data_IF_631811464576
#
_entry.id   IF_631811464576
#
_cell.length_a   1.000
_cell.length_b   1.000
_cell.length_c   1.000
_cell.angle_alpha   90.00
_cell.angle_beta   90.00
_cell.angle_gamma   90.00
#
_symmetry.space_group_name_H-M   'P 1'
#
loop_
_entity.id
_entity.type
_entity.pdbx_description
1 polymer ?
#
# COMPACT_ATOMS: atom_id res chain seq x y z
N UNK A 1 10.82 -12.33 19.89
CA UNK A 1 11.62 -10.85 19.04
C UNK A 1 11.79 -11.24 17.68
N UNK A 2 11.74 -10.24 16.96
CA UNK A 2 12.11 -9.93 15.51
C UNK A 2 13.98 -10.15 15.59
N UNK A 3 14.20 -11.30 14.40
CA UNK A 3 15.47 -11.17 13.67
C UNK A 3 16.13 -9.82 13.28
N UNK A 4 17.31 -9.99 13.17
CA UNK A 4 17.70 -8.69 12.30
C UNK A 4 17.38 -8.43 10.71
N UNK A 5 17.35 -9.51 10.29
CA UNK A 5 16.92 -9.33 8.86
C UNK A 5 15.51 -8.91 9.15
N UNK A 6 14.44 -9.17 9.82
CA UNK A 6 12.95 -8.42 10.04
C UNK A 6 13.01 -7.01 10.29
N UNK A 7 14.07 -6.52 11.00
CA UNK A 7 13.90 -5.77 12.08
C UNK A 7 14.72 -4.31 10.08
N UNK A 8 15.49 -4.44 9.46
CA UNK A 8 15.71 -4.04 8.31
C UNK A 8 15.18 -4.16 7.32
N UNK A 9 14.08 -5.43 7.53
CA UNK A 9 13.01 -5.24 6.22
C UNK A 9 12.12 -4.37 6.62
N UNK A 10 11.69 -4.11 8.04
CA UNK A 10 10.63 -3.67 8.29
C UNK A 10 10.90 -1.33 8.07
N UNK A 11 12.37 -1.21 8.40
CA UNK A 11 12.61 0.03 8.33
C UNK A 11 12.61 0.82 6.83
N UNK A 12 13.29 -0.79 6.24
CA UNK A 12 13.34 -0.38 4.62
C UNK A 12 11.91 -0.44 3.71
N UNK A 13 10.83 -1.29 4.09
CA UNK A 13 9.42 -1.20 3.82
C UNK A 13 8.88 0.00 4.15
N UNK A 14 9.36 0.75 5.89
CA UNK A 14 8.58 1.51 5.62
C UNK A 14 8.94 2.97 5.50
N UNK A 15 10.49 3.08 4.83
CA UNK A 15 11.22 4.10 4.17
C UNK A 15 9.95 4.32 2.90
N UNK A 16 9.82 3.01 2.42
CA UNK A 16 9.78 3.07 0.67
C UNK A 16 7.84 3.63 1.10
N UNK A 17 7.06 2.90 1.80
CA UNK A 17 5.56 3.15 1.68
C UNK A 17 5.85 4.49 2.28
N UNK A 18 6.47 5.21 3.21
CA UNK A 18 6.44 6.69 3.43
C UNK A 18 6.76 7.69 2.40
N UNK A 19 7.75 7.15 1.21
CA UNK A 19 7.95 7.58 0.18
C UNK A 19 6.80 7.78 -0.56
N UNK A 20 6.08 6.77 -0.78
CA UNK A 20 4.85 6.70 -1.79
C UNK A 20 3.68 7.45 -0.99
N UNK A 21 3.56 7.35 0.30
CA UNK A 21 2.25 8.03 0.87
C UNK A 21 2.59 9.63 0.65
N UNK A 22 3.63 10.29 0.78
CA UNK A 22 4.14 11.62 0.36
C UNK A 22 4.10 12.30 -0.93
N UNK A 23 4.43 11.26 -2.02
CA UNK A 23 4.22 11.39 -3.30
C UNK A 23 2.58 11.32 -3.40
N UNK A 24 2.02 10.48 -2.96
CA UNK A 24 0.36 10.81 -3.17
C UNK A 24 0.05 12.03 -2.70
N UNK A 25 0.05 12.36 -1.68
CA UNK A 25 -0.46 13.44 -0.56
C UNK A 25 0.17 14.66 -1.97
N UNK A 26 1.39 14.73 -2.55
CA UNK A 26 1.94 15.96 -3.19
C UNK A 26 0.92 15.94 -4.61
N UNK A 27 0.56 14.68 -4.89
CA UNK A 27 -0.25 14.63 -6.29
C UNK A 27 -1.66 14.87 -5.65
N UNK A 28 -2.14 14.61 -5.10
CA UNK A 28 -2.95 15.05 -4.80
C UNK A 28 -3.73 15.75 -3.59
N UNK A 29 -4.79 16.22 -3.08
CA UNK A 29 -5.09 16.99 -2.08
C UNK A 29 -5.11 16.50 -0.28
N UNK A 30 -4.13 16.69 0.58
CA UNK A 30 -3.60 15.75 1.45
C UNK A 30 -4.55 16.12 2.45
N UNK A 31 -4.66 14.88 3.60
CA UNK A 31 -5.89 14.95 4.58
C UNK A 31 -4.84 14.82 5.46
N UNK A 32 -5.38 14.75 6.87
CA UNK A 32 -5.06 14.41 8.39
C UNK A 32 -4.33 13.31 8.26
N UNK A 33 -3.23 12.74 8.91
CA UNK A 33 -2.10 11.97 8.83
C UNK A 33 -1.39 11.47 7.28
N UNK A 34 -1.32 10.06 7.13
CA UNK A 34 -0.86 9.51 5.95
C UNK A 34 -1.98 9.71 4.91
N UNK A 35 -3.20 10.41 4.97
CA UNK A 35 -4.23 10.52 4.08
C UNK A 35 -4.30 11.44 2.72
N UNK A 36 -4.41 11.22 1.97
CA UNK A 36 -5.08 12.21 0.54
C UNK A 36 -6.61 11.85 0.26
N UNK A 37 -7.01 12.53 -0.59
CA UNK A 37 -8.05 12.57 -1.28
C UNK A 37 -8.13 12.98 -2.75
N UNK A 38 -8.27 12.09 -3.44
CA UNK A 38 -8.51 12.24 -5.33
C UNK A 38 -10.12 12.15 -5.18
N UNK A 39 -10.96 12.86 -6.29
CA UNK A 39 -12.10 12.99 -6.55
C UNK A 39 -13.20 13.21 -5.68
N UNK A 40 -12.81 13.35 -4.44
CA UNK A 40 -13.57 13.21 -3.20
C UNK A 40 -13.74 11.77 -2.55
N UNK A 41 -13.33 11.06 -2.70
CA UNK A 41 -12.68 9.87 -2.09
C UNK A 41 -11.38 10.02 -1.27
N UNK A 42 -11.20 10.18 -0.08
CA UNK A 42 -10.13 9.81 1.10
C UNK A 42 -9.49 8.11 1.01
N UNK A 43 -8.48 8.43 0.66
CA UNK A 43 -7.29 7.28 0.65
C UNK A 43 -6.34 7.11 1.61
N UNK A 44 -6.29 5.55 1.80
CA UNK A 44 -4.81 5.31 3.18
C UNK A 44 -3.87 4.51 2.39
N UNK A 45 -2.50 4.11 3.01
CA UNK A 45 -1.91 3.62 2.74
C UNK A 45 -1.26 2.74 3.89
N UNK A 46 -2.20 2.06 4.66
CA UNK A 46 -1.44 2.06 6.06
C UNK A 46 -0.27 0.94 5.99
N UNK A 47 0.37 1.52 7.66
CA UNK A 47 1.97 1.06 7.89
C UNK A 47 2.36 -0.78 7.65
N UNK A 48 3.36 -0.43 7.38
CA UNK A 48 3.92 -2.26 6.61
C UNK A 48 3.97 -3.04 7.84
N UNK A 49 3.95 -4.32 8.00
CA UNK A 49 4.19 -5.61 9.00
C UNK A 49 4.94 -6.18 8.39
N UNK A 50 6.62 -6.41 9.04
CA UNK A 50 6.80 -7.39 8.48
C UNK A 50 6.65 -8.88 9.30
N UNK A 51 6.42 -10.00 8.57
CA UNK A 51 5.86 -11.45 9.69
C UNK A 51 6.75 -12.73 8.81
N UNK A 52 6.63 -13.67 9.60
CA UNK A 52 7.71 -14.74 8.77
C UNK A 52 6.50 -14.77 7.57
N UNK A 53 5.16 -14.42 7.09
CA UNK A 53 4.26 -15.12 5.77
C UNK A 53 5.18 -13.94 4.80
N UNK A 54 5.82 -13.19 5.49
CA UNK A 54 6.21 -11.59 4.22
C UNK A 54 5.84 -10.43 4.82
N UNK A 55 5.50 -9.40 4.12
CA UNK A 55 4.97 -8.25 4.18
C UNK A 55 3.72 -7.74 3.87
N UNK A 56 2.68 -7.32 5.09
CA UNK A 56 1.60 -6.94 5.47
C UNK A 56 1.31 -5.55 5.04
N UNK A 57 0.66 -5.09 4.20
CA UNK A 57 0.17 -3.43 4.73
C UNK A 57 -1.04 -3.22 4.09
N UNK A 58 -2.01 -2.33 4.55
CA UNK A 58 -3.05 -2.08 4.09
C UNK A 58 -3.39 -0.85 3.21
N UNK A 59 -4.24 -0.80 2.02
CA UNK A 59 -5.01 0.29 1.30
C UNK A 59 -6.15 0.68 1.70
N UNK A 60 -7.01 1.37 2.03
CA UNK A 60 -8.19 1.79 2.14
C UNK A 60 -8.96 2.65 1.65
N UNK A 61 -10.23 2.99 1.46
CA UNK A 61 -10.81 4.36 0.84
C UNK A 61 -12.06 4.63 1.33
N UNK A 62 -12.69 5.28 1.33
CA UNK A 62 -13.74 5.97 2.26
C UNK A 62 -15.09 5.81 1.30
N UNK A 63 -15.86 5.07 1.44
CA UNK A 63 -17.33 5.14 0.95
C UNK A 63 -17.98 6.24 0.11
N UNK A 64 -17.68 6.69 -0.55
CA UNK A 64 -18.33 8.24 -0.84
C UNK A 64 -19.59 8.31 -0.93
N UNK A 65 -20.46 7.84 0.36
CA UNK A 65 -22.32 7.94 0.01
C UNK A 65 -22.61 9.19 0.18
N UNK A 66 -22.05 10.21 0.21
CA UNK A 66 -22.80 11.75 0.20
C UNK A 66 -22.75 12.12 -1.49
N UNK A 67 -21.55 11.51 -2.57
CA UNK A 67 -21.97 11.69 -3.60
C UNK A 67 -22.12 10.65 -4.58
N UNK A 68 -22.74 10.01 -4.38
CA UNK A 68 -23.65 8.78 -4.62
C UNK A 68 -25.12 8.87 -4.71
N UNK A 69 -25.33 8.53 -6.28
CA UNK A 69 -26.96 8.13 -5.98
C UNK A 69 -27.91 7.74 -5.15
N UNK A 70 -29.44 8.09 -4.77
CA UNK A 70 -29.70 7.80 -3.67
C UNK A 70 -30.13 6.35 -3.86
N UNK A 71 -30.08 5.59 -4.93
CA UNK A 71 -29.88 4.17 -5.58
C UNK A 71 -28.63 3.07 -5.13
N UNK A 72 -27.83 3.77 -4.72
CA UNK A 72 -26.54 3.33 -4.85
C UNK A 72 -26.27 3.12 -3.12
N UNK A 73 -26.18 1.80 -2.74
CA UNK A 73 -26.40 1.36 -1.23
C UNK A 73 -24.86 1.23 -1.21
N UNK A 74 -24.26 1.07 0.09
CA UNK A 74 -23.01 0.85 0.14
C UNK A 74 -22.69 -0.40 -0.11
N UNK A 75 -23.23 -1.52 0.28
CA UNK A 75 -23.19 -2.74 -0.10
C UNK A 75 -22.71 -2.93 -1.43
N UNK A 76 -23.61 -2.12 -1.88
CA UNK A 76 -23.37 -2.69 -3.79
C UNK A 76 -22.02 -1.76 -4.14
N UNK A 77 -21.65 -0.56 -3.21
CA UNK A 77 -20.56 -0.23 -3.46
C UNK A 77 -19.34 -0.67 -3.40
N UNK A 78 -19.22 -1.57 -2.24
CA UNK A 78 -18.20 -2.11 -1.41
C UNK A 78 -17.90 -3.57 -2.07
N UNK A 79 -18.72 -4.13 -2.75
CA UNK A 79 -19.00 -5.30 -3.54
C UNK A 79 -18.44 -4.89 -5.14
N UNK A 80 -18.72 -3.83 -5.94
CA UNK A 80 -18.40 -3.23 -6.94
C UNK A 80 -16.50 -3.29 -6.93
N UNK A 81 -16.08 -2.49 -5.73
CA UNK A 81 -14.90 -2.35 -5.58
C UNK A 81 -14.20 -3.56 -5.44
N UNK A 82 -14.55 -4.68 -4.44
CA UNK A 82 -14.28 -5.80 -3.99
C UNK A 82 -13.62 -6.37 -5.36
N UNK A 83 -15.01 -7.26 -6.34
CA UNK A 83 -14.79 -6.91 -7.94
C UNK A 83 -13.75 -6.74 -8.45
N UNK A 84 -13.58 -5.79 -8.34
CA UNK A 84 -12.39 -5.22 -9.31
C UNK A 84 -11.07 -5.46 -9.10
N UNK A 85 -10.78 -4.98 -7.68
CA UNK A 85 -9.71 -5.15 -7.26
C UNK A 85 -8.96 -6.68 -6.86
N UNK A 86 -9.91 -7.45 -6.96
CA UNK A 86 -9.49 -9.14 -6.36
C UNK A 86 -8.90 -9.69 -8.19
N UNK A 87 -9.49 -8.74 -9.28
CA UNK A 87 -9.63 -9.22 -10.52
C UNK A 87 -8.47 -8.75 -11.12
N UNK A 88 -8.19 -7.50 -10.37
CA UNK A 88 -6.63 -6.38 -11.30
C UNK A 88 -5.52 -6.73 -10.58
N UNK A 89 -4.17 -7.81 -11.02
CA UNK A 89 -3.14 -7.15 -10.44
C UNK A 89 -3.33 -8.45 -9.77
N UNK A 90 -2.37 -8.15 -8.59
CA UNK A 90 -1.70 -8.68 -7.26
C UNK A 90 -3.76 -9.14 -6.44
N UNK A 91 -4.13 -9.83 -6.03
CA UNK A 91 -5.59 -9.80 -5.32
C UNK A 91 -4.95 -9.48 -3.82
N UNK A 92 -6.02 -9.06 -3.30
CA UNK A 92 -5.60 -8.30 -1.86
C UNK A 92 -6.33 -10.20 -1.13
N UNK A 93 -5.29 -10.21 -0.14
CA UNK A 93 -5.25 -11.19 0.87
C UNK A 93 -6.71 -11.15 1.28
N UNK A 94 -7.33 -10.10 1.87
CA UNK A 94 -8.70 -9.99 2.27
C UNK A 94 -9.14 -8.41 2.00
N UNK A 95 -9.82 -8.53 1.59
CA UNK A 95 -11.43 -7.28 1.35
C UNK A 95 -12.26 -7.02 2.15
N UNK A 96 -11.83 -6.02 3.37
CA UNK A 96 -12.61 -6.14 4.10
C UNK A 96 -14.26 -4.61 4.48
N UNK A 97 -15.05 -4.33 4.61
CA UNK A 97 -15.83 -3.46 4.99
C UNK A 97 -15.76 -2.60 6.66
N UNK A 98 -14.98 -1.72 6.80
CA UNK A 98 -14.53 -1.31 7.85
C UNK A 98 -15.74 0.22 7.98
N UNK A 99 -16.58 0.11 9.36
CA UNK A 99 -17.27 1.24 9.92
C UNK A 99 -16.63 1.72 11.26
N UNK A 100 -16.61 3.07 11.03
CA UNK A 100 -15.73 3.77 11.95
C UNK A 100 -16.91 4.78 12.12
N UNK A 101 -17.38 4.61 13.90
CA UNK A 101 -18.32 5.28 14.22
C UNK A 101 -17.43 6.27 15.09
N UNK A 102 -17.29 7.81 14.99
CA UNK A 102 -16.95 8.83 15.90
C UNK A 102 -18.21 9.71 16.27
N UNK A 103 -18.84 9.58 17.97
CA UNK A 103 -19.22 10.53 18.68
C UNK A 103 -18.81 11.67 18.05
N UNK A 104 -19.58 12.92 17.88
CA UNK A 104 -18.88 14.24 17.98
C UNK A 104 -19.84 15.31 19.33
N UNK A 105 -20.59 14.39 19.70
CA UNK A 105 -22.15 14.99 20.99
C UNK A 105 -22.71 13.18 21.03
N UNK A 106 -23.25 14.01 22.69
CA UNK A 106 -24.70 13.17 23.11
C UNK A 106 -25.72 13.13 21.45
N UNK A 107 -25.79 13.75 20.52
CA UNK A 107 -26.85 13.35 19.84
C UNK A 107 -26.27 13.69 17.96
N UNK A 108 -24.97 13.50 17.78
CA UNK A 108 -24.14 13.35 16.55
C UNK A 108 -23.07 12.38 16.48
N UNK A 109 -23.53 11.22 16.08
CA UNK A 109 -22.63 10.10 15.36
C UNK A 109 -22.59 10.30 13.79
N UNK A 110 -20.27 10.17 13.27
CA UNK A 110 -20.39 9.86 12.02
C UNK A 110 -19.78 9.10 11.87
N UNK A 111 -20.83 7.98 10.98
CA UNK A 111 -20.51 7.32 10.62
C UNK A 111 -19.68 7.41 9.46
N UNK A 112 -18.54 6.33 9.38
CA UNK A 112 -17.50 6.51 8.12
C UNK A 112 -17.31 4.87 7.15
N UNK A 113 -17.94 4.51 6.77
CA UNK A 113 -17.77 2.96 5.81
C UNK A 113 -16.44 3.18 4.99
N UNK A 114 -15.71 2.51 4.95
CA UNK A 114 -14.24 2.13 4.38
C UNK A 114 -13.79 1.37 3.88
N UNK A 115 -13.78 0.52 2.64
CA UNK A 115 -13.42 -0.12 2.10
C UNK A 115 -11.69 -0.23 2.26
N UNK A 116 -11.62 -1.61 2.87
CA UNK A 116 -9.73 -2.34 3.34
C UNK A 116 -9.40 -3.11 2.39
N UNK A 117 -8.33 -3.07 2.09
CA UNK A 117 -7.74 -3.95 1.08
C UNK A 117 -6.65 -4.45 1.83
N UNK A 118 -6.09 -5.23 2.26
CA UNK A 118 -4.76 -6.00 2.80
C UNK A 118 -4.31 -6.97 1.83
N UNK A 119 -2.89 -6.69 1.71
CA UNK A 119 -2.03 -7.45 0.94
C UNK A 119 -0.92 -7.77 1.61
N UNK A 120 -0.16 -9.00 0.79
CA UNK A 120 0.73 -9.90 1.53
C UNK A 120 1.46 -10.10 0.58
N UNK A 121 3.11 -9.38 0.40
CA UNK A 121 4.18 -10.22 -0.26
C UNK A 121 4.91 -11.06 0.12
N UNK A 122 5.07 -12.29 -0.28
CA UNK A 122 6.58 -13.18 0.31
C UNK A 122 7.85 -12.72 -0.32
N UNK A 123 9.12 -13.02 0.16
CA UNK A 123 10.00 -12.61 -0.18
C UNK A 123 10.77 -12.72 -1.42
N UNK A 124 10.11 -14.01 -1.92
CA UNK A 124 10.26 -14.65 -3.37
C UNK A 124 10.04 -13.62 -4.29
N UNK A 125 8.78 -12.37 -3.74
CA UNK A 125 7.90 -11.75 -5.15
C UNK A 125 8.73 -10.40 -4.74
N UNK A 126 9.78 -9.88 -3.51
CA UNK A 126 10.32 -8.86 -3.50
C UNK A 126 12.10 -9.02 -3.72
N UNK A 127 12.92 -9.83 -3.77
CA UNK A 127 13.85 -10.21 -4.53
C UNK A 127 14.07 -11.72 -5.02
N UNK A 128 15.07 -11.91 -5.77
CA UNK A 128 15.60 -12.89 -6.65
C UNK A 128 17.40 -13.51 -5.95
N UNK A 129 17.54 -14.46 -5.28
CA UNK A 129 18.56 -14.01 -5.00
C UNK A 129 19.69 -14.61 -6.38
N UNK A 130 19.38 -15.26 -7.23
CA UNK A 130 20.09 -15.21 -9.07
C UNK A 130 20.30 -13.90 -9.53
N UNK A 131 19.52 -13.03 -9.24
CA UNK A 131 18.86 -11.23 -9.78
C UNK A 131 20.68 -10.76 -8.52
N UNK A 132 20.36 -10.99 -7.78
CA UNK A 132 21.00 -10.46 -6.62
C UNK A 132 22.65 -10.50 -7.19
N UNK A 133 22.68 -12.24 -7.22
CA UNK A 133 23.88 -12.22 -7.78
C UNK A 133 24.51 -11.70 -8.59
N UNK A 134 23.73 -11.87 -9.83
CA UNK A 134 24.80 -11.30 -10.88
C UNK A 134 24.38 -9.72 -11.06
N UNK A 135 23.26 -9.13 -9.78
CA UNK A 135 23.89 -7.47 -9.72
C UNK A 135 25.39 -7.45 -9.07
N UNK A 136 25.54 -7.99 -7.98
CA UNK A 136 27.11 -8.40 -7.15
C UNK A 136 27.85 -8.60 -8.40
N UNK A 137 27.96 -9.22 -9.24
CA UNK A 137 29.40 -9.99 -10.31
C UNK A 137 29.50 -8.18 -11.09
N UNK A 138 27.90 -7.77 -11.44
CA UNK A 138 28.33 -6.64 -12.66
C UNK A 138 28.90 -5.32 -11.44
N UNK A 139 28.45 -5.00 -10.17
CA UNK A 139 29.11 -3.77 -9.30
C UNK A 139 30.66 -4.66 -9.09
N UNK A 140 31.21 -5.73 -9.27
CA UNK A 140 32.57 -6.13 -9.02
C UNK A 140 33.14 -5.67 -10.42
N UNK A 141 32.98 -5.95 -11.48
CA UNK A 141 33.27 -5.35 -12.41
C UNK A 141 33.67 -3.72 -12.58
N UNK A 142 32.12 -3.11 -12.10
CA UNK A 142 32.40 -1.97 -12.11
C UNK A 142 31.89 -1.31 -10.89
N UNK A 143 32.55 -0.65 -10.49
CA UNK A 143 32.09 -0.49 -8.80
C UNK A 143 31.91 0.94 -8.27
N UNK A 144 30.68 1.47 -9.31
CA UNK A 144 30.35 2.68 -9.18
C UNK A 144 29.02 3.04 -8.25
N UNK A 145 28.97 3.83 -7.57
CA UNK A 145 27.46 4.33 -6.51
C UNK A 145 27.14 2.80 -5.99
N UNK A 146 27.50 2.17 -4.95
CA UNK A 146 27.05 1.44 -4.40
C UNK A 146 26.29 1.87 -2.92
N UNK A 147 25.11 1.85 -2.86
CA UNK A 147 23.91 2.19 -1.86
C UNK A 147 24.87 1.69 -0.50
N UNK A 148 25.34 3.01 0.57
CA UNK A 148 25.49 2.75 2.04
C UNK A 148 24.31 2.26 2.79
N UNK A 149 24.14 1.48 3.63
CA UNK A 149 23.08 0.74 4.11
C UNK A 149 23.58 0.46 5.48
N UNK A 150 23.11 1.43 6.59
CA UNK A 150 24.01 1.44 7.91
C UNK A 150 23.24 -0.34 8.63
N UNK A 151 24.22 -1.38 9.28
CA UNK A 151 24.14 -2.30 9.60
C UNK A 151 24.21 -3.42 8.86
N UNK A 152 24.46 -3.13 7.71
CA UNK A 152 24.70 -4.35 6.29
C UNK A 152 26.45 -3.86 5.68
N UNK A 153 26.90 -4.99 6.21
CA UNK A 153 28.42 -5.06 6.06
C UNK A 153 28.49 -5.47 4.59
N UNK A 154 27.95 -6.41 3.52
CA UNK A 154 27.79 -7.23 2.30
C UNK A 154 27.31 -6.55 1.72
N UNK A 155 27.65 -6.83 0.22
CA UNK A 155 27.29 -6.09 -1.26
C UNK A 155 25.95 -6.74 -1.03
N UNK A 156 25.95 -8.10 -1.42
CA UNK A 156 24.54 -8.74 -1.30
C UNK A 156 23.84 -8.60 -0.20
N UNK A 157 23.87 -8.19 1.00
CA UNK A 157 22.59 -7.62 1.65
C UNK A 157 21.96 -5.99 1.37
N UNK A 158 22.73 -5.39 0.78
CA UNK A 158 22.86 -4.10 0.33
C UNK A 158 21.93 -3.85 -0.82
N UNK A 159 21.72 -4.44 -1.78
CA UNK A 159 21.56 -4.80 -2.95
C UNK A 159 20.36 -5.60 -2.96
N UNK A 160 20.33 -6.80 -1.49
CA UNK A 160 18.54 -7.36 -1.38
C UNK A 160 17.56 -6.01 -0.87
N UNK A 161 18.29 -5.44 0.13
CA UNK A 161 17.19 -4.45 0.64
C UNK A 161 16.72 -3.32 -0.24
N UNK A 162 17.60 -3.53 -1.49
CA UNK A 162 17.49 -2.18 -2.43
C UNK A 162 16.26 -2.69 -3.46
N UNK A 163 16.55 -3.79 -3.43
CA UNK A 163 15.65 -4.73 -4.26
C UNK A 163 14.41 -4.57 -3.67
N UNK A 164 14.07 -4.96 -2.11
CA UNK A 164 12.63 -4.83 -1.60
C UNK A 164 12.70 -3.61 -0.97
N UNK A 165 12.92 -2.56 -1.25
CA UNK A 165 12.40 -1.36 -1.19
C UNK A 165 12.05 -0.81 -3.21
N UNK A 166 12.95 -1.29 -3.88
CA UNK A 166 12.07 -0.84 -5.29
C UNK A 166 10.55 -1.62 -5.46
N UNK A 167 10.59 -2.88 -4.89
CA UNK A 167 9.49 -4.04 -5.41
C UNK A 167 8.15 -3.60 -4.68
N UNK A 168 8.66 -2.95 -2.95
CA UNK A 168 7.39 -3.14 -2.18
C UNK A 168 6.95 -1.60 -2.98
N UNK A 169 7.57 -0.69 -3.12
CA UNK A 169 7.31 0.56 -3.63
C UNK A 169 6.48 0.55 -4.96
N UNK A 170 7.19 0.25 -5.89
CA UNK A 170 6.51 -0.43 -7.61
C UNK A 170 5.13 -1.16 -6.98
N UNK A 171 5.31 -2.35 -6.62
CA UNK A 171 3.49 -3.37 -6.13
C UNK A 171 2.45 -2.28 -5.07
N UNK A 172 3.12 -1.71 -4.00
CA UNK A 172 2.11 -0.76 -3.85
C UNK A 172 1.22 0.53 -4.30
N UNK A 173 2.04 0.85 -5.03
CA UNK A 173 1.75 1.99 -6.20
C UNK A 173 1.08 1.78 -7.18
N UNK A 174 1.09 0.11 -7.88
CA UNK A 174 0.18 -0.37 -8.91
C UNK A 174 -1.16 -1.06 -8.00
N UNK A 175 -1.32 -0.97 -6.70
CA UNK A 175 -2.00 -1.68 -6.43
C UNK A 175 -3.05 -0.15 -5.83
N UNK A 176 -2.51 1.15 -5.01
CA UNK A 176 -3.20 2.23 -4.58
C UNK A 176 -3.47 2.56 -6.35
N UNK A 177 -3.30 2.78 -7.20
CA UNK A 177 -3.45 2.93 -8.68
C UNK A 177 -4.27 2.54 -8.96
N UNK A 178 -4.61 0.83 -8.45
CA UNK A 178 -5.94 0.17 -9.24
C UNK A 178 -7.09 0.30 -8.56
N UNK A 179 -6.78 1.02 -6.78
CA UNK A 179 -7.49 0.80 -6.22
C UNK A 179 -8.33 2.65 -6.35
N UNK A 180 -7.75 3.23 -6.54
CA UNK A 180 -8.06 4.64 -7.22
C UNK A 180 -8.80 4.44 -8.39
N UNK A 181 -8.22 3.71 -9.56
CA UNK A 181 -9.32 3.88 -10.83
C UNK A 181 -10.68 3.07 -10.39
N UNK A 182 -10.31 2.11 -10.03
CA UNK A 182 -11.79 1.45 -9.95
C UNK A 182 -12.83 1.80 -8.29
N UNK A 183 -12.19 2.96 -7.96
CA UNK A 183 -13.34 3.86 -7.38
C UNK A 183 -14.03 4.78 -8.21
N UNK A 184 -13.01 5.52 -8.98
CA UNK A 184 -13.59 5.83 -10.10
C UNK A 184 -14.52 5.74 -10.90
N UNK A 185 -14.01 4.39 -11.36
CA UNK A 185 -15.31 3.94 -12.41
C UNK A 185 -16.31 3.70 -11.59
N UNK A 186 -16.21 3.28 -10.69
CA UNK A 186 -17.71 3.16 -9.84
C UNK A 186 -18.36 3.86 -9.03
N UNK A 187 -17.48 4.89 -8.96
CA UNK A 187 -18.26 6.56 -8.69
C UNK A 187 -18.88 7.00 -9.67
N UNK A 188 -18.39 6.97 -10.85
CA UNK A 188 -18.93 7.27 -12.41
C UNK A 188 -20.08 6.42 -12.29
N UNK A 189 -20.37 5.25 -12.41
CA UNK A 189 -21.88 4.50 -12.42
C UNK A 189 -22.64 5.02 -11.43
N UNK A 190 -22.42 5.16 -10.33
CA UNK A 190 -23.31 4.91 -9.42
C UNK A 190 -23.73 6.74 -8.95
N UNK A 191 -23.15 7.60 -9.71
CA UNK A 191 -23.18 9.04 -9.58
C UNK A 191 -24.24 9.71 -10.39
#
# INVERSE_FOLDING_TARGET
MPTLKEHLFQETISRSLNRLRSEFRDKYKPKKDNRFESHGITYEIGSPLVTREGVVFEISSKIPLDILSSRATKEKYFKAIKDIISKKGKAPLSVDMENIVTSLSLSEKKERDYVKAKYIYSENELYDNSEITKKVDKFKKNPENIPVIPGVTTLFGRLVLQSVEEQIYKKAKENIVSFINANEGIRKKCS
#
